data_IF_769517515083
#
_entry.id   IF_769517515083
#
_cell.length_a   1.000
_cell.length_b   1.000
_cell.length_c   1.000
_cell.angle_alpha   90.00
_cell.angle_beta   90.00
_cell.angle_gamma   90.00
#
_symmetry.space_group_name_H-M   'P 1'
#
loop_
_entity.id
_entity.type
_entity.pdbx_description
1 polymer ?
#
# COMPACT_ATOMS: atom_id res chain seq x y z
N UNK A 1 14.49 -11.24 32.27
CA UNK A 1 14.39 -10.99 30.58
C UNK A 1 13.08 -10.57 30.44
N UNK A 2 12.89 -9.48 29.67
CA UNK A 2 11.63 -9.20 29.10
C UNK A 2 11.77 -9.35 27.93
N UNK A 3 11.20 -10.47 27.32
CA UNK A 3 10.87 -10.69 25.70
C UNK A 3 10.51 -9.34 24.90
N UNK A 4 11.05 -8.72 24.56
CA UNK A 4 10.43 -7.42 23.74
C UNK A 4 9.43 -8.32 23.20
N UNK A 5 8.25 -8.61 23.31
CA UNK A 5 7.31 -8.43 22.38
C UNK A 5 7.23 -7.68 21.14
N UNK A 6 8.19 -7.86 20.05
CA UNK A 6 7.94 -7.68 18.68
C UNK A 6 6.37 -7.51 18.23
N UNK A 7 5.50 -7.36 18.53
CA UNK A 7 4.52 -7.28 17.94
C UNK A 7 4.22 -5.46 17.01
N UNK A 8 4.78 -5.64 16.37
CA UNK A 8 4.53 -4.82 14.85
C UNK A 8 2.90 -4.91 14.03
N UNK A 9 2.41 -4.78 14.48
CA UNK A 9 0.65 -4.81 14.35
C UNK A 9 0.34 -4.01 13.79
N UNK A 10 -0.13 -3.78 12.53
CA UNK A 10 -0.52 -2.92 11.57
C UNK A 10 -1.83 -3.07 11.60
N UNK A 11 -2.48 -1.96 12.48
CA UNK A 11 -3.67 -2.11 12.60
C UNK A 11 -4.13 -1.87 10.88
N UNK A 12 -5.04 -2.18 10.16
CA UNK A 12 -5.51 -1.88 9.36
C UNK A 12 -6.93 -1.44 9.38
N UNK A 13 -7.72 -0.82 8.65
CA UNK A 13 -9.15 -0.62 8.42
C UNK A 13 -9.70 -0.96 6.51
N UNK A 14 -10.99 -1.21 6.08
CA UNK A 14 -11.19 -1.83 5.07
C UNK A 14 -12.27 -0.53 4.74
N UNK A 15 -11.84 0.77 4.23
CA UNK A 15 -12.77 1.77 3.43
C UNK A 15 -12.54 1.25 1.84
N UNK A 16 -14.10 1.51 1.32
CA UNK A 16 -14.30 2.07 -0.30
C UNK A 16 -12.86 3.26 -0.60
N UNK A 17 -12.90 2.88 -1.86
CA UNK A 17 -11.44 3.86 -2.12
C UNK A 17 -12.05 5.21 -2.28
N UNK A 18 -13.17 5.13 -2.79
CA UNK A 18 -14.23 7.23 -2.83
C UNK A 18 -13.73 7.58 -1.20
N UNK A 19 -13.82 7.37 -0.54
CA UNK A 19 -13.94 7.20 1.05
C UNK A 19 -12.63 8.09 1.46
N UNK A 20 -11.56 7.54 0.59
CA UNK A 20 -9.96 7.87 0.63
C UNK A 20 -9.53 9.14 0.00
N UNK A 21 -10.97 9.42 -1.24
CA UNK A 21 -10.30 10.27 -2.54
C UNK A 21 -9.50 11.78 -2.38
N UNK A 22 -9.85 12.41 -0.98
CA UNK A 22 -9.90 13.95 -0.14
C UNK A 22 -8.34 13.47 0.32
N UNK A 23 -7.86 12.41 0.47
CA UNK A 23 -6.62 12.00 1.29
C UNK A 23 -5.48 12.78 0.59
N UNK A 24 -4.70 13.66 1.35
CA UNK A 24 -3.19 13.65 0.68
C UNK A 24 -2.11 12.25 0.31
N UNK A 25 -1.76 12.55 -0.75
CA UNK A 25 -0.92 11.22 -1.28
C UNK A 25 0.23 11.90 -1.75
N UNK A 26 1.53 10.90 -0.91
CA UNK A 26 3.05 11.29 -0.63
C UNK A 26 3.44 11.34 -1.99
N UNK A 27 2.93 10.38 -2.82
CA UNK A 27 3.48 10.73 -4.29
C UNK A 27 2.53 9.64 -5.02
N UNK A 28 3.09 9.51 -6.30
CA UNK A 28 2.23 8.46 -7.07
C UNK A 28 2.12 7.11 -6.77
N UNK A 29 1.54 6.13 -7.00
CA UNK A 29 1.70 5.36 -6.43
C UNK A 29 2.78 4.17 -6.83
N UNK A 30 2.95 3.26 -6.16
CA UNK A 30 4.16 2.28 -6.26
C UNK A 30 3.87 0.93 -6.68
N UNK A 31 4.03 -0.01 -7.60
CA UNK A 31 4.18 -1.17 -8.37
C UNK A 31 5.33 -2.31 -7.27
N UNK A 32 3.93 -2.25 -6.57
CA UNK A 32 5.66 -3.69 -5.55
C UNK A 32 5.20 -5.30 -6.23
N UNK A 33 4.70 -5.10 -6.85
CA UNK A 33 4.55 -6.51 -7.72
C UNK A 33 3.48 -7.21 -9.01
N UNK A 34 4.23 -7.46 -9.84
CA UNK A 34 3.66 -8.04 -10.99
C UNK A 34 3.20 -8.96 -10.70
N UNK A 35 1.60 -9.47 -10.44
CA UNK A 35 1.40 -11.28 -11.10
C UNK A 35 0.72 -11.57 -12.05
N UNK A 36 1.41 -12.42 -12.48
CA UNK A 36 0.11 -12.90 -13.73
C UNK A 36 0.09 -14.19 -13.21
N UNK A 37 -1.59 -13.79 -13.13
CA UNK A 37 -2.74 -14.98 -12.64
C UNK A 37 -2.99 -16.67 -13.33
N UNK A 38 -2.07 -16.42 -14.46
CA UNK A 38 -2.17 -18.04 -15.23
C UNK A 38 -0.60 -18.44 -14.83
N UNK A 39 0.44 -18.48 -14.91
CA UNK A 39 1.66 -19.14 -13.96
C UNK A 39 1.90 -18.45 -13.00
N UNK A 40 1.80 -17.92 -12.08
CA UNK A 40 2.10 -17.49 -10.73
C UNK A 40 1.10 -18.64 -10.07
N UNK A 41 1.94 -19.80 -8.86
CA UNK A 41 0.63 -20.64 -8.80
C UNK A 41 0.97 -20.80 -7.08
N UNK A 42 2.10 -20.30 -6.75
CA UNK A 42 2.16 -19.80 -5.29
C UNK A 42 2.30 -17.97 -5.42
N UNK A 43 0.82 -17.66 -4.42
CA UNK A 43 0.72 -16.15 -3.83
C UNK A 43 1.65 -15.62 -2.90
N UNK A 44 2.53 -16.13 -2.46
CA UNK A 44 3.10 -15.80 -1.43
C UNK A 44 4.47 -14.87 -1.72
N UNK A 45 4.18 -13.14 -1.83
CA UNK A 45 4.61 -11.98 -1.94
C UNK A 45 5.47 -11.70 -1.19
N UNK A 46 6.96 -11.39 -1.49
CA UNK A 46 7.59 -10.54 -0.80
C UNK A 46 8.16 -9.85 -1.89
N UNK A 47 7.84 -8.26 -1.64
CA UNK A 47 8.16 -7.17 -2.34
C UNK A 47 8.60 -5.68 -1.85
N UNK A 48 9.30 -5.12 -2.92
CA UNK A 48 10.02 -3.76 -1.84
C UNK A 48 10.08 -2.76 -3.33
N UNK A 49 9.32 -1.51 -3.26
CA UNK A 49 9.14 -0.54 -3.74
C UNK A 49 9.95 0.91 -3.22
N UNK A 50 11.04 1.49 -3.99
CA UNK A 50 11.90 2.68 -3.38
C UNK A 50 10.97 3.88 -4.22
N UNK A 51 10.87 4.95 -3.54
CA UNK A 51 10.23 6.44 -4.20
C UNK A 51 10.83 7.24 -3.34
N UNK A 52 10.89 8.76 -4.26
CA UNK A 52 11.05 10.04 -3.45
C UNK A 52 10.23 10.71 -3.19
N UNK A 53 10.09 11.63 -1.92
CA UNK A 53 8.97 12.70 -1.82
C UNK A 53 8.77 13.47 -2.49
N UNK A 54 8.04 13.98 -3.07
CA UNK A 54 8.29 15.16 -3.53
C UNK A 54 7.71 16.47 -2.87
N UNK A 55 7.28 16.21 -1.59
CA UNK A 55 6.70 17.32 -0.93
C UNK A 55 6.94 16.91 0.24
N UNK A 56 6.70 17.87 1.62
CA UNK A 56 6.68 17.75 2.91
C UNK A 56 5.46 16.74 2.96
N UNK A 57 5.47 15.72 3.93
CA UNK A 57 4.43 15.03 4.58
C UNK A 57 4.45 14.32 5.52
N UNK A 58 3.25 13.95 6.33
CA UNK A 58 2.94 12.93 7.18
C UNK A 58 2.08 12.12 6.95
N UNK A 59 3.21 11.05 6.76
CA UNK A 59 2.03 9.44 6.20
C UNK A 59 1.87 8.96 7.28
N UNK A 60 0.86 8.38 7.51
CA UNK A 60 0.08 7.69 9.08
C UNK A 60 -0.55 6.40 8.38
N UNK A 61 -0.56 6.39 7.46
CA UNK A 61 -1.54 4.93 6.48
C UNK A 61 -0.78 4.70 5.28
N UNK A 62 -0.82 3.90 4.86
CA UNK A 62 -0.27 2.74 3.47
C UNK A 62 -1.77 2.34 3.09
N UNK A 63 -1.64 2.72 1.58
CA UNK A 63 -2.97 2.31 1.10
C UNK A 63 -2.38 0.82 0.25
N UNK A 64 -2.83 -0.55 0.23
CA UNK A 64 -2.05 -1.47 -0.59
C UNK A 64 -3.72 -1.70 -2.00
N UNK A 65 -3.53 -1.94 -2.69
CA UNK A 65 -4.55 -1.76 -3.16
C UNK A 65 -4.40 -2.86 -5.45
N UNK A 66 -5.29 -3.83 -5.80
CA UNK A 66 -4.28 -4.40 -6.97
C UNK A 66 -5.02 -3.55 -7.87
N UNK A 67 -4.23 -3.42 -9.19
CA UNK A 67 -4.18 -3.02 -10.40
C UNK A 67 -4.34 -4.48 -11.45
N UNK A 68 -5.83 -4.20 -11.70
CA UNK A 68 -5.95 -5.34 -12.34
C UNK A 68 -6.38 -5.26 -13.94
N UNK A 69 -5.10 -6.00 -14.72
CA UNK A 69 -5.93 -5.96 -16.10
C UNK A 69 -6.53 -7.59 -16.69
N UNK A 70 -7.87 -7.46 -16.57
CA UNK A 70 -8.40 -8.93 -17.03
C UNK A 70 -8.19 -9.10 -18.64
N UNK A 71 -8.29 -8.16 -19.41
CA UNK A 71 -7.92 -8.81 -20.76
C UNK A 71 -7.03 -7.47 -21.44
N UNK A 72 -7.01 -7.60 -22.76
CA UNK A 72 -6.31 -6.12 -23.41
C UNK A 72 -7.28 -4.77 -23.51
N UNK A 73 -8.66 -5.49 -23.44
CA UNK A 73 -9.83 -4.03 -23.57
C UNK A 73 -10.23 -3.99 -21.97
N UNK A 74 -10.24 -4.61 -21.08
CA UNK A 74 -10.82 -4.70 -19.74
C UNK A 74 -9.81 -4.21 -18.80
N UNK A 75 -10.00 -3.28 -17.91
CA UNK A 75 -8.68 -2.89 -16.89
C UNK A 75 -9.49 -1.97 -15.82
N UNK A 76 -9.49 -3.22 -14.69
CA UNK A 76 -10.39 -2.55 -13.31
C UNK A 76 -8.92 -2.07 -12.53
N UNK A 77 -8.38 -0.62 -12.69
CA UNK A 77 -7.26 -0.39 -11.95
C UNK A 77 -8.60 1.15 -11.62
N UNK A 78 -8.29 1.64 -10.51
CA UNK A 78 -8.80 3.29 -10.03
C UNK A 78 -7.62 3.57 -9.09
N UNK A 79 -7.06 4.60 -9.22
CA UNK A 79 -5.95 5.23 -8.25
C UNK A 79 -6.97 5.98 -7.19
N UNK A 80 -6.91 6.32 -6.69
CA UNK A 80 -8.02 6.79 -5.31
C UNK A 80 -8.09 8.18 -5.51
N UNK A 81 -7.20 9.47 -6.18
CA UNK A 81 -7.93 10.56 -6.83
C UNK A 81 -8.89 10.12 -7.79
N UNK A 82 -9.11 9.60 -8.41
CA UNK A 82 -10.13 8.92 -9.54
C UNK A 82 -11.18 8.23 -9.37
N UNK A 83 -11.32 7.62 -7.93
CA UNK A 83 -12.28 7.10 -7.66
C UNK A 83 -13.45 7.61 -7.45
N UNK A 84 -14.77 6.88 -7.65
CA UNK A 84 -16.18 7.75 -7.39
C UNK A 84 -16.98 6.54 -6.65
N UNK A 85 -17.57 6.98 -6.31
CA UNK A 85 -19.17 6.19 -6.00
C UNK A 85 -19.26 4.98 -6.10
N UNK A 86 -19.23 4.87 -7.28
CA UNK A 86 -19.71 2.95 -7.90
C UNK A 86 -18.22 2.51 -7.81
N UNK A 87 -17.44 2.91 -7.00
CA UNK A 87 -16.18 2.02 -6.84
C UNK A 87 -16.47 1.66 -5.36
N UNK A 88 -17.13 0.39 -5.73
CA UNK A 88 -17.71 -0.21 -4.03
C UNK A 88 -16.35 -1.52 -3.71
N UNK A 89 -15.75 -1.75 -4.02
CA UNK A 89 -14.04 -2.36 -3.97
C UNK A 89 -13.69 -1.81 -2.62
N UNK A 90 -13.37 -2.22 -1.44
CA UNK A 90 -12.54 -1.96 -0.36
C UNK A 90 -11.52 -2.46 -0.20
N UNK A 91 -10.79 -0.87 0.03
CA UNK A 91 -8.98 -0.92 0.01
C UNK A 91 -8.90 -1.37 1.29
N UNK A 92 -7.53 -2.21 1.65
CA UNK A 92 -6.88 -2.31 2.71
C UNK A 92 -5.85 -0.41 3.40
N UNK A 93 -6.46 -0.21 4.16
CA UNK A 93 -5.51 0.75 4.61
C UNK A 93 -4.53 0.49 5.94
N UNK A 94 -3.00 0.46 5.83
CA UNK A 94 -2.27 0.06 6.81
C UNK A 94 -2.18 1.01 7.60
N UNK A 95 -2.50 1.03 9.16
CA UNK A 95 -2.05 2.40 9.85
C UNK A 95 -0.63 2.12 10.00
N UNK A 96 0.17 3.20 9.90
CA UNK A 96 1.53 3.25 10.71
C UNK A 96 1.32 2.73 12.20
N UNK A 97 2.28 2.67 13.04
CA UNK A 97 2.35 2.59 14.51
C UNK A 97 2.46 3.64 14.54
N UNK A 98 3.73 4.50 13.93
CA UNK A 98 4.24 5.92 14.47
C UNK A 98 3.97 6.86 12.88
N UNK A 99 3.33 7.94 13.33
CA UNK A 99 3.54 8.52 11.76
C UNK A 99 5.26 8.79 11.36
N UNK A 100 5.06 8.92 10.18
CA UNK A 100 6.49 9.24 9.45
C UNK A 100 6.62 10.65 8.56
N UNK A 101 7.57 11.45 9.18
CA UNK A 101 7.88 12.71 8.44
C UNK A 101 8.57 12.70 7.18
N UNK A 102 8.26 13.20 6.11
CA UNK A 102 9.31 13.24 5.11
C UNK A 102 9.12 14.32 4.41
N UNK A 103 10.52 14.53 4.10
CA UNK A 103 10.61 16.02 3.20
C UNK A 103 11.14 16.15 1.72
N UNK A 104 10.82 17.27 1.18
CA UNK A 104 10.68 17.37 -0.46
C UNK A 104 12.29 16.43 -0.51
N UNK A 105 12.75 15.03 -1.92
CA UNK A 105 13.86 14.42 -1.96
C UNK A 105 14.39 13.48 -0.79
N UNK A 106 13.73 13.31 -0.04
CA UNK A 106 13.71 11.93 1.30
C UNK A 106 13.55 10.62 0.10
N UNK A 107 14.03 9.77 0.27
CA UNK A 107 14.05 8.51 -0.49
C UNK A 107 12.96 7.77 0.92
N UNK A 108 12.31 7.27 0.10
CA UNK A 108 11.17 6.05 1.41
C UNK A 108 11.16 4.73 0.35
N UNK A 109 11.50 3.58 1.37
CA UNK A 109 10.62 2.48 1.17
C UNK A 109 9.56 1.73 1.82
N UNK A 110 8.79 1.44 0.11
CA UNK A 110 7.95 0.40 1.10
C UNK A 110 7.76 -0.69 1.24
N UNK A 111 7.70 -1.93 1.83
CA UNK A 111 7.98 -3.34 1.57
C UNK A 111 6.09 -3.88 2.25
N UNK A 112 6.10 -5.24 1.42
CA UNK A 112 4.93 -6.15 1.43
C UNK A 112 5.30 -7.41 1.53
N UNK A 113 4.65 -7.58 2.49
CA UNK A 113 5.11 -9.77 2.67
C UNK A 113 3.39 -10.00 2.67
N UNK A 114 3.65 -11.05 1.77
CA UNK A 114 1.86 -11.78 2.45
C UNK A 114 2.87 -13.21 3.36
N UNK A 115 2.80 -12.89 4.44
CA UNK A 115 2.83 -14.02 5.45
C UNK A 115 1.27 -14.39 6.02
N UNK A 116 0.86 -15.55 5.99
CA UNK A 116 -0.45 -16.48 6.88
C UNK A 116 0.13 -16.21 8.01
N UNK A 117 -0.74 -15.78 8.95
CA UNK A 117 -2.18 -15.28 8.55
C UNK A 117 -2.65 -14.05 8.38
N UNK A 118 -1.26 -12.62 8.21
CA UNK A 118 -1.52 -11.44 8.10
C UNK A 118 -0.19 -11.03 7.22
N UNK A 119 -0.54 -9.76 6.17
CA UNK A 119 0.32 -9.47 5.79
C UNK A 119 1.08 -8.57 5.90
N UNK A 120 2.44 -7.90 6.22
CA UNK A 120 3.34 -7.17 6.61
C UNK A 120 3.63 -6.30 5.67
N UNK A 121 3.45 -4.78 5.92
CA UNK A 121 3.62 -3.55 5.29
C UNK A 121 4.99 -2.85 5.73
N UNK A 122 5.26 -2.15 5.47
CA UNK A 122 6.29 -1.53 6.01
C UNK A 122 6.37 -0.30 5.41
N UNK A 123 7.02 0.90 6.14
CA UNK A 123 7.82 2.16 5.47
C UNK A 123 8.75 2.57 6.52
N UNK A 124 9.96 2.87 5.17
CA UNK A 124 10.91 2.93 6.30
C UNK A 124 11.69 4.37 5.22
N UNK A 125 12.70 5.19 6.12
CA UNK A 125 13.76 6.10 5.11
C UNK A 125 14.42 5.21 4.78
N UNK A 126 15.43 5.56 3.63
CA UNK A 126 16.35 5.04 3.03
C UNK A 126 17.65 5.83 3.38
#
# INVERSE_FOLDING_TARGET
PLMAASQSQYLYIRLKAHQARDWTLIGSPLCLAAINLITNTDLTLEASAEATAQDVHIVNAVMIYPDLKLTDNIHLARHIPEATEEDNWASAFYLLPKPLEFKAGEKYRVSYRTSHPRPEVRVERV
#
